data_IF_431644001090
#
_entry.id   IF_431644001090
#
_cell.length_a   1.000
_cell.length_b   1.000
_cell.length_c   1.000
_cell.angle_alpha   90.00
_cell.angle_beta   90.00
_cell.angle_gamma   90.00
#
_symmetry.space_group_name_H-M   'P 1'
#
loop_
_entity.id
_entity.type
_entity.pdbx_description
1 polymer ?
#
# COMPACT_ATOMS: atom_id res chain seq x y z
N UNK A 1 -23.59 -1.85 -36.20
CA UNK A 1 -23.26 -1.41 -34.95
C UNK A 1 -22.07 -2.25 -34.36
N UNK A 2 -20.86 -1.57 -34.44
CA UNK A 2 -19.55 -2.17 -34.04
C UNK A 2 -19.60 -2.81 -32.60
N UNK A 3 -19.65 -4.66 -32.57
CA UNK A 3 -19.46 -5.19 -31.91
C UNK A 3 -17.87 -4.84 -30.79
N UNK A 4 -17.79 -4.18 -30.02
CA UNK A 4 -16.39 -3.99 -29.16
C UNK A 4 -16.25 -5.56 -28.62
N UNK A 5 -15.89 -6.39 -28.95
CA UNK A 5 -15.16 -7.36 -28.37
C UNK A 5 -14.22 -6.81 -27.18
N UNK A 6 -14.43 -7.59 -26.02
CA UNK A 6 -13.95 -7.51 -24.68
C UNK A 6 -12.23 -8.07 -24.81
N UNK A 7 -11.09 -7.44 -24.71
CA UNK A 7 -10.45 -7.80 -24.62
C UNK A 7 -9.31 -8.08 -23.15
N UNK A 8 -10.55 -8.79 -23.04
CA UNK A 8 -10.29 -9.36 -20.90
C UNK A 8 -9.74 -10.67 -20.90
N UNK A 9 -8.69 -10.95 -21.42
CA UNK A 9 -7.75 -12.17 -20.70
C UNK A 9 -7.81 -12.03 -19.46
N UNK A 10 -8.16 -12.67 -18.58
CA UNK A 10 -8.11 -12.83 -17.33
C UNK A 10 -6.48 -13.03 -16.72
N UNK A 11 -6.77 -12.91 -15.35
CA UNK A 11 -5.24 -12.78 -14.56
C UNK A 11 -4.75 -14.35 -14.84
N UNK A 12 -3.71 -14.20 -15.83
CA UNK A 12 -2.95 -15.49 -16.76
C UNK A 12 -2.80 -16.03 -15.02
N UNK A 13 -2.25 -17.42 -15.14
CA UNK A 13 -1.26 -18.10 -14.40
C UNK A 13 0.50 -17.45 -14.67
N UNK A 14 0.61 -16.95 -15.29
CA UNK A 14 2.11 -16.37 -15.25
C UNK A 14 2.07 -14.69 -14.08
N UNK A 15 0.93 -13.88 -14.61
CA UNK A 15 0.67 -12.89 -13.67
C UNK A 15 0.04 -13.51 -12.02
N UNK A 16 -0.55 -14.66 -11.73
CA UNK A 16 -0.65 -14.73 -10.62
C UNK A 16 0.64 -15.45 -10.01
N UNK A 17 1.30 -16.06 -10.40
CA UNK A 17 3.44 -16.65 -10.41
C UNK A 17 4.29 -15.08 -9.59
N UNK A 18 3.86 -14.20 -10.50
CA UNK A 18 4.90 -13.14 -10.58
C UNK A 18 4.34 -12.24 -8.81
N UNK A 19 2.89 -11.62 -8.98
CA UNK A 19 2.30 -11.24 -7.72
C UNK A 19 2.35 -12.32 -6.13
N UNK A 20 2.46 -13.49 -6.42
CA UNK A 20 2.64 -14.44 -5.07
C UNK A 20 4.43 -14.27 -4.72
N UNK A 21 5.17 -14.31 -5.98
CA UNK A 21 6.48 -14.28 -5.87
C UNK A 21 7.26 -12.75 -5.14
N UNK A 22 6.38 -11.70 -5.52
CA UNK A 22 6.46 -10.59 -5.11
C UNK A 22 6.02 -10.19 -3.20
N UNK A 23 4.71 -10.92 -3.04
CA UNK A 23 4.22 -10.68 -1.83
C UNK A 23 4.89 -11.71 -0.24
N UNK A 24 5.68 -13.07 -1.32
CA UNK A 24 6.48 -13.78 -0.47
C UNK A 24 8.13 -13.43 -0.10
N UNK A 25 8.64 -12.41 -1.04
CA UNK A 25 9.87 -12.00 -1.21
C UNK A 25 10.23 -10.50 -1.04
N UNK A 26 9.23 -9.84 -1.09
CA UNK A 26 9.98 -8.42 -1.62
C UNK A 26 8.85 -7.56 -0.13
N UNK A 27 7.88 -8.00 0.10
CA UNK A 27 7.07 -7.34 1.50
C UNK A 27 6.88 -7.99 3.05
N UNK A 28 6.78 -7.00 3.55
CA UNK A 28 6.13 -8.07 5.00
C UNK A 28 4.75 -7.21 5.33
N UNK A 29 4.22 -8.23 5.91
CA UNK A 29 2.43 -7.39 5.97
C UNK A 29 2.55 -6.90 7.29
N UNK A 30 2.33 -5.85 7.79
CA UNK A 30 1.41 -4.94 8.90
C UNK A 30 0.76 -4.93 9.11
N UNK A 31 -0.07 -5.33 10.42
CA UNK A 31 -1.51 -5.36 10.34
C UNK A 31 -1.81 -4.50 11.94
N UNK A 32 -2.07 -3.23 11.49
CA UNK A 32 -2.33 -2.65 12.63
C UNK A 32 -3.66 -1.97 12.78
N UNK A 33 -3.76 -1.85 14.18
CA UNK A 33 -5.55 -1.79 14.91
C UNK A 33 -5.76 -0.13 15.00
N UNK A 34 -6.23 0.74 14.34
CA UNK A 34 -6.81 1.96 14.89
C UNK A 34 -8.16 2.11 15.33
N UNK A 35 -8.10 2.84 16.24
CA UNK A 35 -9.71 3.28 16.11
C UNK A 35 -10.48 3.89 15.25
N UNK A 36 -11.67 3.40 15.49
CA UNK A 36 -12.90 3.89 14.34
C UNK A 36 -12.57 5.52 13.93
N UNK A 37 -12.58 5.45 12.75
CA UNK A 37 -12.69 6.93 12.14
C UNK A 37 -11.17 7.62 11.94
N UNK A 38 -10.11 7.06 12.57
CA UNK A 38 -8.98 7.24 12.95
C UNK A 38 -8.24 6.81 11.16
N UNK A 39 -8.85 6.18 10.69
CA UNK A 39 -8.12 5.20 9.24
C UNK A 39 -8.58 6.38 8.34
N UNK A 40 -9.93 7.16 8.73
CA UNK A 40 -10.38 8.17 7.28
C UNK A 40 -9.44 9.42 7.46
N UNK A 41 -9.42 9.85 8.88
CA UNK A 41 -8.14 10.85 8.85
C UNK A 41 -6.83 10.72 8.73
N UNK A 42 -6.23 9.52 8.82
CA UNK A 42 -5.06 8.74 8.53
C UNK A 42 -4.82 8.63 6.48
N UNK A 43 -5.86 7.85 5.69
CA UNK A 43 -6.05 8.39 3.91
C UNK A 43 -6.36 10.03 3.99
N UNK A 44 -7.36 10.85 4.24
CA UNK A 44 -7.22 12.39 4.39
C UNK A 44 -6.10 12.75 4.24
N UNK A 45 -5.10 11.95 5.18
CA UNK A 45 -3.92 12.93 5.50
C UNK A 45 -3.25 12.70 4.31
N UNK A 46 -2.81 11.11 4.22
CA UNK A 46 -1.99 10.70 2.74
C UNK A 46 -2.55 11.43 1.41
N UNK A 47 -3.88 11.33 1.44
CA UNK A 47 -4.36 12.32 0.46
C UNK A 47 -3.81 13.73 0.00
N UNK A 48 -4.08 14.70 0.81
CA UNK A 48 -3.66 15.96 0.95
C UNK A 48 -2.10 16.11 0.63
N UNK A 49 -1.02 14.91 0.91
CA UNK A 49 0.67 15.37 0.53
C UNK A 49 0.43 14.19 -0.53
N UNK A 50 -0.07 13.55 -1.44
CA UNK A 50 -0.19 13.31 -2.63
C UNK A 50 0.19 11.95 -2.34
N UNK A 51 0.31 11.31 -1.53
CA UNK A 51 0.70 9.73 -1.25
C UNK A 51 -0.49 8.95 -0.99
N UNK A 52 0.30 7.57 -1.26
CA UNK A 52 -0.83 6.51 -0.75
C UNK A 52 -0.94 6.34 0.84
N UNK A 53 -2.11 5.64 1.23
CA UNK A 53 -1.92 5.41 2.76
C UNK A 53 -0.91 4.69 3.31
N UNK A 54 -0.66 3.68 2.60
CA UNK A 54 0.89 2.97 2.70
C UNK A 54 2.10 3.51 2.37
N UNK A 55 2.46 4.78 1.77
CA UNK A 55 3.59 4.94 1.44
C UNK A 55 3.40 6.07 3.14
N UNK A 56 2.63 6.69 3.28
CA UNK A 56 2.51 7.88 4.19
C UNK A 56 2.25 6.74 5.61
N UNK A 57 1.86 5.93 6.13
CA UNK A 57 2.35 5.06 7.28
C UNK A 57 4.21 4.45 7.01
N UNK A 58 4.73 4.25 5.96
CA UNK A 58 5.55 3.69 5.96
C UNK A 58 6.86 4.97 6.33
N UNK A 59 6.31 6.36 5.46
CA UNK A 59 7.20 7.86 5.88
C UNK A 59 7.45 8.11 7.44
N UNK A 60 5.78 8.03 8.17
CA UNK A 60 5.81 8.43 9.17
C UNK A 60 6.80 6.93 10.39
N UNK A 61 6.67 6.18 10.15
CA UNK A 61 7.44 4.99 10.78
C UNK A 61 9.31 5.51 10.62
N UNK A 62 9.42 5.34 9.37
CA UNK A 62 11.02 6.10 9.19
C UNK A 62 11.57 7.22 9.95
N UNK A 63 10.80 8.43 9.34
CA UNK A 63 10.76 9.49 10.14
C UNK A 63 10.73 9.65 11.96
N UNK A 64 9.83 8.61 12.48
CA UNK A 64 9.84 8.52 14.02
C UNK A 64 11.34 7.73 14.58
N UNK A 65 11.41 6.86 13.51
CA UNK A 65 12.59 5.80 14.55
C UNK A 65 14.08 6.81 14.32
N UNK A 66 14.09 7.49 12.91
CA UNK A 66 15.28 8.66 12.67
C UNK A 66 15.47 9.57 13.78
N UNK A 67 14.36 9.88 14.31
CA UNK A 67 13.87 11.24 15.33
C UNK A 67 14.43 10.53 16.62
N UNK A 68 14.06 9.42 17.14
CA UNK A 68 14.30 9.00 18.55
C UNK A 68 15.54 8.17 18.49
N UNK A 69 16.58 8.04 16.90
CA UNK A 69 18.30 8.23 17.00
C UNK A 69 18.96 8.64 17.25
N UNK A 70 18.47 10.06 16.74
CA UNK A 70 18.98 10.97 16.91
C UNK A 70 18.72 12.14 18.49
N UNK A 71 17.80 11.70 19.33
CA UNK A 71 17.83 11.87 20.70
C UNK A 71 18.93 10.96 21.65
N UNK A 72 19.63 10.26 21.13
CA UNK A 72 20.84 9.64 21.77
C UNK A 72 21.99 10.61 21.81
#
# INVERSE_FOLDING_TARGET
MSEKKSTYTGQTDARRKASAKYLKESVEDIRIRVPKGNKSKIQEHAANMDESMNSFVIRAIDETMERDNQKE
#
